data_IF_967018714536
#
_entry.id   IF_967018714536
#
_cell.length_a   1.000
_cell.length_b   1.000
_cell.length_c   1.000
_cell.angle_alpha   90.00
_cell.angle_beta   90.00
_cell.angle_gamma   90.00
#
_symmetry.space_group_name_H-M   'P 1'
#
loop_
_entity.id
_entity.type
_entity.pdbx_description
1 polymer ?
#
# COMPACT_ATOMS: atom_id res chain seq x y z
N UNK A 1 -1.71 -12.93 -15.52
CA UNK A 1 -0.94 -12.14 -14.55
C UNK A 1 -0.45 -13.12 -14.23
N UNK A 2 1.27 -13.02 -14.18
CA UNK A 2 1.85 -13.94 -13.16
C UNK A 2 1.91 -13.55 -11.84
N UNK A 3 1.47 -14.37 -11.33
CA UNK A 3 1.72 -14.61 -9.66
C UNK A 3 3.36 -14.78 -9.29
N UNK A 4 3.86 -13.83 -9.08
CA UNK A 4 4.98 -13.69 -8.36
C UNK A 4 4.60 -14.60 -7.27
N UNK A 5 5.37 -15.59 -6.61
CA UNK A 5 5.75 -16.10 -5.69
C UNK A 5 5.67 -15.27 -4.55
N UNK A 6 5.71 -15.24 -2.98
CA UNK A 6 5.65 -14.31 -2.10
C UNK A 6 6.91 -14.68 -1.65
N UNK A 7 8.05 -15.75 -2.01
CA UNK A 7 9.38 -16.02 -1.65
C UNK A 7 10.19 -14.81 -2.90
N UNK A 8 9.73 -14.76 -3.73
CA UNK A 8 10.18 -14.30 -5.43
C UNK A 8 10.11 -12.64 -4.91
N UNK A 9 9.27 -12.41 -4.08
CA UNK A 9 8.72 -10.76 -4.10
C UNK A 9 9.87 -10.45 -2.65
N UNK A 10 9.78 -11.32 -1.53
CA UNK A 10 10.94 -11.57 -0.26
C UNK A 10 12.52 -11.33 -0.92
N UNK A 11 12.95 -12.08 -1.54
CA UNK A 11 14.35 -12.16 -2.20
C UNK A 11 14.26 -10.79 -2.94
N UNK A 12 14.01 -10.02 -3.91
CA UNK A 12 13.90 -8.93 -4.56
C UNK A 12 13.81 -8.13 -3.66
N UNK A 13 13.17 -8.34 -2.81
CA UNK A 13 12.92 -7.01 -1.35
C UNK A 13 14.12 -6.64 -0.63
N UNK A 14 14.55 -8.11 -0.22
CA UNK A 14 15.90 -7.77 0.10
C UNK A 14 17.16 -7.66 -0.55
N UNK A 15 16.95 -8.02 -1.68
CA UNK A 15 18.13 -7.47 -2.67
C UNK A 15 18.49 -6.11 -2.78
N UNK A 16 16.98 -5.57 -2.99
CA UNK A 16 17.13 -4.31 -3.25
C UNK A 16 17.51 -3.26 -2.35
N UNK A 17 17.13 -4.04 -1.38
CA UNK A 17 17.89 -3.28 0.28
C UNK A 17 19.06 -3.47 0.25
N UNK A 18 19.85 -4.71 0.04
CA UNK A 18 21.11 -4.62 -0.28
C UNK A 18 22.19 -3.97 -1.34
N UNK A 19 21.27 -3.32 -2.36
CA UNK A 19 22.04 -2.85 -3.02
C UNK A 19 21.44 -1.57 -2.89
N UNK A 20 20.81 -0.79 -2.13
CA UNK A 20 20.70 0.80 -1.84
C UNK A 20 19.61 1.17 -2.57
N UNK A 21 19.09 0.66 -3.56
CA UNK A 21 18.35 0.57 -4.62
C UNK A 21 16.50 1.24 -4.26
N UNK A 22 15.81 1.31 -4.17
CA UNK A 22 14.26 1.79 -4.48
C UNK A 22 13.96 0.96 -3.22
N UNK A 23 13.70 1.21 -2.17
CA UNK A 23 13.41 0.64 -0.84
C UNK A 23 11.75 0.24 -1.29
N UNK A 24 10.89 0.72 -1.85
CA UNK A 24 9.22 0.80 -1.85
C UNK A 24 9.22 -0.45 -3.00
N UNK A 25 8.28 -1.75 -2.35
CA UNK A 25 7.68 -2.59 -2.84
C UNK A 25 6.86 -1.51 -4.07
N UNK A 26 6.32 -2.10 -4.57
CA UNK A 26 5.14 -1.95 -5.45
C UNK A 26 3.89 -2.41 -4.88
N UNK A 27 2.69 -1.99 -5.73
CA UNK A 27 1.00 -2.08 -5.34
C UNK A 27 1.07 -3.80 -5.35
N UNK A 28 1.75 -4.34 -6.71
CA UNK A 28 1.33 -5.85 -6.70
C UNK A 28 2.93 -6.59 -6.15
N UNK A 29 3.37 -5.91 -6.22
CA UNK A 29 4.47 -6.50 -4.81
C UNK A 29 3.76 -6.68 -3.64
N UNK A 30 3.30 -5.74 -2.98
CA UNK A 30 2.86 -5.88 -1.68
C UNK A 30 1.46 -6.62 -1.59
N UNK A 31 0.54 -6.60 -2.79
CA UNK A 31 -0.53 -7.39 -2.79
C UNK A 31 -0.69 -8.40 -2.68
N UNK A 32 0.86 -9.42 -3.56
CA UNK A 32 1.24 -10.82 -3.49
C UNK A 32 1.98 -11.04 -2.17
N UNK A 33 2.63 -10.01 -1.13
CA UNK A 33 3.10 -10.61 -0.12
C UNK A 33 1.82 -10.50 0.92
N UNK A 34 0.78 -9.76 0.98
CA UNK A 34 -0.67 -9.94 1.76
C UNK A 34 -1.32 -11.22 1.29
N UNK A 35 -1.15 -11.56 0.19
CA UNK A 35 -2.06 -12.64 -0.39
C UNK A 35 -1.44 -14.02 0.16
N UNK A 36 0.25 -14.24 -0.04
CA UNK A 36 0.96 -15.57 0.51
C UNK A 36 0.97 -15.41 2.05
N UNK A 37 0.77 -14.23 2.80
CA UNK A 37 0.38 -14.16 4.49
C UNK A 37 -1.04 -14.51 4.76
N UNK A 38 -1.96 -14.33 3.99
CA UNK A 38 -3.18 -14.56 4.10
C UNK A 38 -3.21 -16.61 4.32
N UNK A 39 -2.16 -17.00 2.82
CA UNK A 39 -2.31 -18.72 3.05
C UNK A 39 -1.72 -18.96 4.14
N UNK A 40 -0.52 -18.47 4.19
CA UNK A 40 0.03 -19.24 5.83
C UNK A 40 -0.67 -18.76 6.90
N UNK A 41 -1.48 -18.03 6.86
CA UNK A 41 -2.32 -17.84 8.07
C UNK A 41 -3.71 -19.21 7.89
N UNK A 42 -3.98 -19.23 6.80
CA UNK A 42 -4.78 -20.31 7.07
C UNK A 42 -4.43 -21.92 7.09
N UNK A 43 -2.69 -22.19 7.03
CA UNK A 43 -1.97 -23.21 7.67
C UNK A 43 -1.62 -22.90 9.09
N UNK A 44 -2.34 -21.91 9.89
CA UNK A 44 -1.64 -21.71 11.01
C UNK A 44 -2.88 -21.85 11.98
N UNK A 45 -3.29 -22.54 12.77
CA UNK A 45 -4.41 -22.85 13.97
C UNK A 45 -4.19 -22.72 15.43
N UNK A 46 -3.16 -21.72 15.61
CA UNK A 46 -2.57 -21.79 17.34
C UNK A 46 -2.70 -20.42 17.44
N UNK A 47 -3.14 -19.61 18.40
CA UNK A 47 -2.63 -17.91 18.44
C UNK A 47 -1.01 -18.04 19.02
N UNK A 48 -0.24 -18.82 19.09
CA UNK A 48 1.10 -18.80 19.28
C UNK A 48 2.02 -18.69 17.92
N UNK A 49 1.49 -19.69 16.92
CA UNK A 49 2.10 -19.44 15.26
C UNK A 49 1.31 -18.58 14.22
N UNK A 50 -0.07 -17.94 14.87
CA UNK A 50 -0.47 -16.57 14.06
C UNK A 50 0.34 -15.68 14.77
N UNK A 51 0.87 -15.63 15.66
CA UNK A 51 1.45 -14.06 16.91
C UNK A 51 2.78 -14.07 15.98
N UNK A 52 3.59 -15.59 15.78
CA UNK A 52 4.88 -15.31 15.57
C UNK A 52 4.98 -15.30 13.94
N UNK A 53 3.83 -15.64 12.92
CA UNK A 53 3.58 -14.72 11.76
C UNK A 53 3.77 -13.87 11.55
N UNK A 54 2.35 -13.12 12.26
CA UNK A 54 2.39 -11.59 12.25
C UNK A 54 3.32 -10.97 12.75
N UNK A 55 4.23 -11.07 13.77
CA UNK A 55 6.03 -10.52 14.35
C UNK A 55 6.85 -10.58 12.97
N UNK A 56 7.09 -11.87 11.99
CA UNK A 56 7.92 -12.08 11.19
C UNK A 56 7.51 -11.23 9.78
N UNK A 57 6.27 -11.08 9.87
CA UNK A 57 5.45 -9.93 9.12
C UNK A 57 5.93 -8.17 8.96
N UNK A 58 5.90 -8.22 10.48
CA UNK A 58 6.19 -7.08 11.19
C UNK A 58 7.85 -6.54 10.76
N UNK A 59 8.63 -7.90 11.16
CA UNK A 59 10.09 -7.72 10.79
C UNK A 59 10.94 -7.62 9.70
N UNK A 60 9.77 -8.07 8.98
CA UNK A 60 10.08 -8.16 7.32
C UNK A 60 10.07 -6.79 6.76
N UNK A 61 8.93 -5.74 7.30
CA UNK A 61 8.61 -4.77 6.86
C UNK A 61 9.65 -3.93 7.11
N UNK A 62 9.94 -3.86 8.44
CA UNK A 62 10.34 -3.20 8.80
C UNK A 62 12.68 -3.23 8.63
N UNK A 63 12.73 -4.25 8.01
CA UNK A 63 14.13 -4.42 7.65
C UNK A 63 14.51 -3.36 5.76
N UNK A 64 13.03 -2.83 5.49
CA UNK A 64 13.17 -1.79 3.96
C UNK A 64 12.18 -0.66 4.28
N UNK A 65 11.49 -0.27 5.40
CA UNK A 65 10.97 0.68 5.89
C UNK A 65 10.92 1.62 7.61
N UNK A 66 10.87 2.63 7.37
CA UNK A 66 10.86 3.24 8.65
C UNK A 66 9.20 2.93 9.49
N UNK A 67 9.40 2.87 10.56
CA UNK A 67 7.97 2.21 11.11
C UNK A 67 6.78 2.83 10.99
N UNK A 68 6.99 4.32 10.98
CA UNK A 68 5.66 4.95 9.98
C UNK A 68 5.20 4.79 8.82
N UNK A 69 6.12 4.25 7.80
CA UNK A 69 5.46 3.60 6.68
C UNK A 69 4.77 2.59 7.34
N UNK A 70 5.60 1.41 7.90
CA UNK A 70 5.38 0.02 8.13
C UNK A 70 3.60 0.10 8.86
N UNK A 71 3.19 1.54 9.72
CA UNK A 71 1.59 1.59 10.40
C UNK A 71 0.96 1.42 9.65
N UNK A 72 0.99 1.81 8.04
CA UNK A 72 0.61 2.14 7.11
C UNK A 72 0.31 0.92 6.22
N UNK A 73 1.25 0.49 5.79
CA UNK A 73 1.10 -0.90 5.30
C UNK A 73 0.45 -2.33 6.01
N UNK A 74 0.98 -2.00 7.28
CA UNK A 74 -0.58 -2.53 8.46
C UNK A 74 -1.82 -2.57 8.08
N UNK A 75 -1.95 -1.06 8.23
CA UNK A 75 -3.34 -0.92 8.14
C UNK A 75 -4.21 -1.09 6.78
N UNK A 76 -3.58 -1.92 5.31
CA UNK A 76 -3.41 -1.84 4.08
C UNK A 76 -4.00 -4.11 4.62
N UNK A 77 -2.72 -4.39 5.38
CA UNK A 77 -3.38 -5.96 5.65
C UNK A 77 -3.96 -6.29 6.29
N UNK A 78 -4.35 -5.44 7.31
CA UNK A 78 -5.71 -5.48 8.02
C UNK A 78 -7.29 -5.29 6.94
N UNK A 79 -6.69 -4.78 6.66
CA UNK A 79 -8.26 -4.16 5.22
C UNK A 79 -8.32 -5.87 4.58
N UNK A 80 -7.31 -6.23 4.08
CA UNK A 80 -7.05 -7.58 3.30
C UNK A 80 -7.41 -8.25 4.16
N UNK A 81 -7.25 -8.65 5.60
CA UNK A 81 -7.24 -9.41 6.34
C UNK A 81 -9.01 -9.42 6.63
N UNK A 82 -9.66 -8.59 6.85
CA UNK A 82 -10.67 -8.42 7.14
C UNK A 82 -11.89 -8.90 6.10
N UNK A 83 -11.39 -8.47 4.85
CA UNK A 83 -11.85 -8.76 3.46
C UNK A 83 -12.01 -10.45 3.49
N UNK A 84 -10.82 -10.89 3.51
CA UNK A 84 -10.71 -12.67 3.21
C UNK A 84 -11.59 -13.67 4.50
N UNK A 85 -11.94 -12.72 5.94
CA UNK A 85 -12.48 -13.12 6.66
C UNK A 85 -14.10 -13.44 6.67
N UNK A 86 -14.39 -11.94 5.73
CA UNK A 86 -15.91 -11.56 5.32
C UNK A 86 -16.26 -12.91 4.38
N UNK A 87 -15.36 -12.65 2.81
CA UNK A 87 -15.43 -13.94 1.86
C UNK A 87 -14.92 -14.97 2.43
N UNK A 88 -14.82 -15.52 3.40
CA UNK A 88 -14.63 -17.00 3.79
C UNK A 88 -13.71 -17.56 3.24
N UNK A 89 -12.45 -16.69 2.97
CA UNK A 89 -11.17 -17.04 2.57
C UNK A 89 -10.41 -17.30 3.66
N UNK A 90 -10.42 -16.93 4.94
CA UNK A 90 -10.11 -17.27 6.33
C UNK A 90 -11.01 -17.77 7.04
N UNK A 91 -11.12 -18.63 7.07
CA UNK A 91 -12.36 -19.17 8.29
C UNK A 91 -12.00 -19.10 9.64
N UNK A 92 -13.28 -18.45 9.75
CA UNK A 92 -12.71 -18.14 11.60
C UNK A 92 -13.29 -19.63 12.50
N UNK A 93 -12.05 -19.83 13.12
CA UNK A 93 -12.21 -21.52 14.46
C UNK A 93 -12.20 -20.58 15.57
N UNK A 94 -12.84 -21.29 16.40
CA UNK A 94 -12.17 -21.43 17.59
C UNK A 94 -10.71 -21.46 18.28
N UNK A 95 -9.59 -21.82 17.33
CA UNK A 95 -8.46 -22.19 18.05
C UNK A 95 -7.93 -20.67 16.93
N UNK A 96 -8.41 -20.30 16.03
CA UNK A 96 -7.73 -19.17 15.27
C UNK A 96 -8.00 -17.58 15.45
N UNK A 97 -9.46 -17.78 16.37
CA UNK A 97 -10.14 -16.52 16.45
C UNK A 97 -9.77 -16.68 17.84
N UNK A 98 -10.70 -15.42 18.77
CA UNK A 98 -10.53 -14.59 20.40
C UNK A 98 -12.11 -13.41 20.31
N UNK A 99 -12.82 -13.94 21.41
CA UNK A 99 -14.02 -13.14 21.51
C UNK A 99 -13.41 -11.66 22.27
N UNK A 100 -13.73 -10.63 21.90
CA UNK A 100 -13.52 -9.26 22.07
C UNK A 100 -14.75 -8.38 22.31
N UNK A 101 -14.91 -7.47 23.43
CA UNK A 101 -16.12 -6.91 22.76
C UNK A 101 -15.28 -4.96 23.01
N UNK A 102 -16.59 -4.94 21.41
CA UNK A 102 -16.48 -3.97 20.49
C UNK A 102 -17.46 -2.51 21.21
N UNK A 103 -16.71 -1.79 21.68
CA UNK A 103 -18.06 -0.87 21.79
C UNK A 103 -18.10 0.57 20.86
N UNK A 104 -19.27 0.39 20.38
CA UNK A 104 -20.22 1.38 19.12
C UNK A 104 -19.69 3.11 19.19
N UNK A 105 -18.73 3.97 18.93
CA UNK A 105 -18.34 5.14 19.42
C UNK A 105 -19.67 6.14 19.60
N UNK A 106 -20.77 6.07 18.29
CA UNK A 106 -21.60 6.52 18.21
C UNK A 106 -22.87 6.38 19.19
N UNK A 107 -23.17 4.94 19.43
CA UNK A 107 -24.18 4.48 20.12
C UNK A 107 -24.08 4.01 21.68
N UNK A 108 -22.57 3.98 22.07
CA UNK A 108 -22.22 3.56 23.26
C UNK A 108 -22.21 2.01 23.47
N UNK A 109 -23.00 1.09 22.59
CA UNK A 109 -23.66 -0.47 22.57
C UNK A 109 -22.35 -1.29 22.71
N UNK A 110 -22.30 -2.34 24.09
CA UNK A 110 -21.44 -2.74 23.75
C UNK A 110 -21.89 -4.31 23.10
N UNK A 111 -20.78 -4.76 22.04
CA UNK A 111 -21.22 -5.60 21.22
C UNK A 111 -20.17 -7.03 21.14
N UNK A 112 -20.36 -8.12 21.69
CA UNK A 112 -19.65 -9.39 21.95
C UNK A 112 -19.77 -9.62 20.02
N UNK A 113 -17.98 -9.45 20.02
CA UNK A 113 -17.85 -9.91 18.37
C UNK A 113 -16.50 -11.17 18.52
N UNK A 114 -16.41 -11.75 17.22
CA UNK A 114 -15.24 -12.78 17.42
C UNK A 114 -14.23 -12.25 16.20
N UNK A 115 -13.24 -12.49 16.22
CA UNK A 115 -11.96 -11.66 15.30
C UNK A 115 -10.73 -12.46 15.64
N UNK A 116 -10.02 -12.79 14.13
CA UNK A 116 -8.99 -13.63 14.24
C UNK A 116 -7.82 -13.51 14.64
N UNK A 117 -6.99 -13.63 15.08
CA UNK A 117 -5.61 -13.49 16.10
C UNK A 117 -4.72 -12.77 15.23
N UNK A 118 -5.07 -12.70 14.22
CA UNK A 118 -3.86 -11.98 13.47
C UNK A 118 -3.97 -10.48 13.38
N UNK A 119 -5.17 -10.43 13.47
CA UNK A 119 -6.16 -8.56 13.41
C UNK A 119 -5.94 -8.24 14.65
N UNK A 120 -5.93 -9.08 16.17
CA UNK A 120 -4.88 -8.20 17.49
C UNK A 120 -3.45 -8.54 17.36
N UNK A 121 -2.92 -9.08 16.47
CA UNK A 121 -1.24 -9.15 16.66
C UNK A 121 -0.62 -8.03 15.29
N UNK A 122 -1.15 -8.04 14.55
CA UNK A 122 -0.93 -7.59 12.99
C UNK A 122 -0.94 -6.13 13.40
N UNK A 123 -0.69 -5.07 14.30
CA UNK A 123 -0.51 -3.92 15.12
C UNK A 123 0.83 -3.45 15.34
N UNK A 124 1.44 -2.43 15.23
CA UNK A 124 2.04 -1.61 16.64
C UNK A 124 1.82 -1.66 17.95
N UNK A 125 2.40 -1.23 18.96
CA UNK A 125 1.58 -1.50 20.77
C UNK A 125 1.74 0.07 20.44
N UNK A 126 0.70 0.69 21.27
CA UNK A 126 0.07 1.76 21.56
C UNK A 126 1.31 3.07 21.84
N UNK A 127 2.48 2.27 22.17
CA UNK A 127 3.75 3.38 22.75
C UNK A 127 3.85 3.97 21.25
N UNK A 128 4.09 2.68 20.43
CA UNK A 128 4.92 3.02 19.06
C UNK A 128 4.39 3.92 18.45
N UNK A 129 2.72 3.60 18.14
CA UNK A 129 1.65 4.68 17.44
C UNK A 129 2.12 6.18 17.80
N UNK A 130 2.05 6.21 19.24
CA UNK A 130 2.15 7.37 19.94
C UNK A 130 3.37 8.26 19.44
N UNK A 131 4.89 7.74 19.43
CA UNK A 131 6.03 8.48 19.01
C UNK A 131 5.75 8.30 17.81
N UNK A 132 5.58 7.46 16.70
CA UNK A 132 4.78 7.92 15.42
C UNK A 132 3.87 9.35 15.19
N UNK A 133 2.98 9.32 15.76
CA UNK A 133 2.06 10.53 15.95
C UNK A 133 2.70 12.03 16.28
N UNK A 134 3.19 11.58 17.84
CA UNK A 134 4.44 13.08 18.22
C UNK A 134 5.47 13.54 17.11
N UNK A 135 6.31 12.41 16.63
CA UNK A 135 6.78 13.00 15.20
C UNK A 135 6.10 13.53 14.03
N UNK A 136 4.89 13.23 13.84
CA UNK A 136 3.65 13.74 12.85
C UNK A 136 3.79 15.22 13.47
N UNK A 137 3.29 15.48 14.28
CA UNK A 137 2.69 16.60 14.75
C UNK A 137 4.10 18.10 14.79
N UNK A 138 4.72 17.25 15.38
CA UNK A 138 6.23 18.06 15.22
C UNK A 138 6.51 18.66 14.00
N UNK A 139 6.65 17.78 12.98
CA UNK A 139 7.11 17.57 11.51
C UNK A 139 6.10 18.53 11.19
N UNK A 140 4.29 18.59 11.00
CA UNK A 140 3.40 19.15 10.36
C UNK A 140 3.52 20.58 11.21
N UNK A 141 3.69 20.75 12.42
CA UNK A 141 3.96 22.09 13.23
C UNK A 141 5.28 23.11 12.43
N UNK A 142 6.23 22.45 12.12
CA UNK A 142 7.27 22.84 11.36
C UNK A 142 7.12 23.28 9.93
N UNK A 143 6.23 22.59 9.44
CA UNK A 143 5.55 23.06 7.96
C UNK A 143 4.65 24.01 8.14
N UNK A 144 3.69 24.25 9.21
CA UNK A 144 2.77 25.34 9.36
C UNK A 144 3.25 26.45 9.74
N UNK A 145 4.30 26.51 10.70
CA UNK A 145 5.56 27.86 10.95
C UNK A 145 6.34 27.91 9.86
N UNK A 146 6.68 27.57 8.67
CA UNK A 146 7.64 27.88 7.74
C UNK A 146 6.77 28.07 6.44
N UNK A 147 5.94 28.83 5.93
CA UNK A 147 4.91 28.55 4.82
C UNK A 147 5.93 29.16 3.70
N UNK A 148 6.31 27.73 3.16
CA UNK A 148 6.71 28.34 1.90
C UNK A 148 6.01 29.09 0.96
N UNK A 149 6.81 30.58 0.38
CA UNK A 149 6.05 31.56 -0.51
C UNK A 149 5.40 30.41 -2.12
N UNK A 150 4.66 30.27 -2.58
CA UNK A 150 4.49 29.74 -3.93
C UNK A 150 4.65 30.92 -5.05
N UNK A 151 5.69 30.48 -5.75
CA UNK A 151 5.96 31.66 -7.16
C UNK A 151 4.64 31.50 -8.16
N UNK A 152 3.35 32.14 -7.51
CA UNK A 152 2.47 31.78 -8.52
C UNK A 152 2.45 31.62 -10.36
N UNK A 153 3.60 32.45 -10.76
CA UNK A 153 4.11 33.24 -11.89
C UNK A 153 4.59 31.77 -12.87
N UNK A 154 5.37 31.36 -11.60
CA UNK A 154 5.99 30.17 -12.13
C UNK A 154 5.25 29.06 -12.63
N UNK A 155 4.35 29.30 -11.51
CA UNK A 155 3.72 27.99 -12.02
C UNK A 155 2.19 27.92 -13.30
N UNK A 156 1.83 28.97 -13.20
CA UNK A 156 1.29 29.36 -14.10
C UNK A 156 2.07 29.40 -16.11
N UNK A 157 2.98 29.79 -16.07
CA UNK A 157 3.66 29.96 -16.87
C UNK A 157 4.28 28.00 -17.43
N UNK A 158 4.43 27.56 -16.51
CA UNK A 158 4.50 26.31 -16.58
C UNK A 158 3.59 25.28 -17.17
N UNK A 159 2.08 25.35 -16.12
CA UNK A 159 0.82 25.33 -16.80
C UNK A 159 0.49 25.42 -17.85
N UNK A 160 0.95 26.91 -18.87
CA UNK A 160 0.54 27.32 -20.13
C UNK A 160 1.45 26.30 -20.81
N UNK A 161 3.01 26.41 -20.36
CA UNK A 161 4.08 25.22 -21.32
C UNK A 161 3.21 23.72 -21.50
N UNK A 162 2.59 23.53 -20.57
CA UNK A 162 2.09 22.09 -20.79
C UNK A 162 0.94 21.75 -21.63
N UNK A 163 -0.19 22.77 -21.23
CA UNK A 163 -1.27 23.20 -21.98
C UNK A 163 -0.64 23.48 -23.56
N UNK A 164 -0.14 24.39 -24.38
CA UNK A 164 0.73 24.85 -25.04
C UNK A 164 1.32 23.40 -26.23
N UNK A 165 1.86 22.59 -25.34
CA UNK A 165 2.82 21.27 -25.82
C UNK A 165 1.53 20.42 -26.00
N UNK A 166 0.76 20.32 -25.21
CA UNK A 166 -0.13 19.20 -25.87
C UNK A 166 -1.02 19.56 -27.05
N UNK A 167 -1.21 20.77 -27.30
CA UNK A 167 -2.15 21.09 -28.40
C UNK A 167 -1.07 20.99 -29.69
N UNK A 168 0.02 21.41 -29.30
CA UNK A 168 1.30 20.89 -30.27
C UNK A 168 1.00 19.16 -30.64
N UNK A 169 1.20 18.75 -30.07
CA UNK A 169 1.50 16.81 -29.67
C UNK A 169 -0.44 16.68 -30.57
N UNK A 170 -1.46 17.10 -30.36
CA UNK A 170 -2.64 17.29 -30.68
C UNK A 170 -2.61 17.52 -32.52
N UNK A 171 -1.89 18.84 -32.70
CA UNK A 171 -1.91 19.02 -34.22
C UNK A 171 -0.72 18.15 -35.01
N UNK A 172 0.16 17.87 -34.41
CA UNK A 172 1.51 17.18 -35.17
C UNK A 172 1.17 15.15 -35.41
N UNK A 173 0.30 14.92 -34.33
CA UNK A 173 -0.46 13.66 -34.70
C UNK A 173 -1.46 13.26 -35.61
N UNK A 174 -1.46 14.34 -36.46
CA UNK A 174 -2.70 14.07 -37.26
C UNK A 174 -2.26 14.29 -38.43
N UNK A 175 -1.85 15.53 -38.77
CA UNK A 175 -1.02 16.01 -40.18
C UNK A 175 -0.41 14.23 -40.61
N UNK A 176 0.58 13.90 -40.06
CA UNK A 176 1.13 13.34 -40.42
C UNK A 176 0.85 11.64 -40.95
N UNK A 177 -0.09 11.14 -40.60
CA UNK A 177 -1.31 10.08 -40.53
C UNK A 177 -1.79 10.73 -42.19
N UNK A 178 -2.57 11.82 -42.79
CA UNK A 178 -3.18 12.13 -43.43
C UNK A 178 -2.36 12.04 -44.42
N UNK A 179 -1.00 12.50 -44.71
CA UNK A 179 -0.19 12.56 -46.00
C UNK A 179 0.26 10.97 -46.28
N UNK A 180 0.34 10.10 -45.29
CA UNK A 180 1.73 8.92 -45.29
C UNK A 180 0.25 8.08 -45.93
N UNK A 181 -0.94 8.03 -45.64
CA UNK A 181 -2.37 7.25 -46.40
C UNK A 181 -2.76 7.74 -47.31
N UNK A 182 -2.34 9.04 -48.29
CA UNK A 182 -2.77 9.41 -49.60
C UNK A 182 -1.74 9.13 -49.96
N UNK A 183 -0.35 8.94 -50.48
CA UNK A 183 0.54 8.58 -51.44
C UNK A 183 1.06 7.14 -51.35
N UNK A 184 0.31 6.56 -50.31
CA UNK A 184 0.78 4.80 -50.34
C UNK A 184 -0.82 4.17 -51.09
N UNK A 185 -1.68 5.08 -51.43
CA UNK A 185 -3.11 4.95 -52.42
C UNK A 185 -2.83 5.27 -53.68
N UNK A 186 -1.72 5.85 -54.35
CA UNK A 186 -1.35 6.29 -55.25
C UNK A 186 -0.08 5.31 -56.10
N UNK A 187 0.55 4.89 -55.38
CA UNK A 187 1.27 3.78 -55.77
C UNK A 187 1.08 2.49 -56.00
N UNK A 188 -0.37 2.31 -56.08
CA UNK A 188 -0.67 0.66 -56.41
C UNK A 188 -1.52 0.55 -57.50
N UNK A 189 -1.57 1.30 -58.32
CA UNK A 189 -2.27 1.68 -59.94
C UNK A 189 -1.25 2.05 -61.02
#
# INVERSE_FOLDING_TARGET
MRQLSRDTIIAAFRDRIQQGDRLRLSKDELDGLIEGFIEQLRGANTEKKIKALCEAEIKLLEEGYPQASVAKYLTVYRKALKVAIEENSLALTKSNSHRFIHHQRVTGLQEKRFEHWALTYLKYTPEVYETIDKRSQLTNRGKQLNLRLVPVERYLALLQSFLTKKDLMRHDGWQQRSRDSLDDALRKW
#
